data_IF_638251472716
#
_entry.id   IF_638251472716
#
_cell.length_a   1.000
_cell.length_b   1.000
_cell.length_c   1.000
_cell.angle_alpha   90.00
_cell.angle_beta   90.00
_cell.angle_gamma   90.00
#
_symmetry.space_group_name_H-M   'P 1'
#
loop_
_entity.id
_entity.type
_entity.pdbx_description
1 polymer ?
#
# COMPACT_ATOMS: atom_id res chain seq x y z
N UNK A 1 2.01 -17.06 -16.24
CA UNK A 1 1.58 -16.91 -14.76
C UNK A 1 0.17 -18.23 -14.15
N UNK A 2 0.49 -18.78 -13.26
CA UNK A 2 -0.85 -19.57 -12.73
C UNK A 2 -0.91 -19.40 -11.23
N UNK A 3 -1.92 -18.54 -11.01
CA UNK A 3 -2.37 -17.97 -9.07
C UNK A 3 -3.74 -19.36 -9.04
N UNK A 4 -3.10 -20.17 -8.26
CA UNK A 4 -4.33 -20.97 -7.92
C UNK A 4 -4.98 -20.48 -6.66
N UNK A 5 -4.34 -19.48 -5.96
CA UNK A 5 -5.80 -19.26 -5.00
C UNK A 5 -5.37 -17.82 -4.72
N UNK A 6 -6.09 -16.98 -5.51
CA UNK A 6 -6.00 -15.62 -5.11
C UNK A 6 -6.70 -15.08 -3.48
N UNK A 7 -6.10 -14.00 -3.40
CA UNK A 7 -6.16 -13.84 -1.85
C UNK A 7 -6.10 -11.89 -1.58
N UNK A 8 -6.67 -11.67 -0.55
CA UNK A 8 -6.73 -10.30 -0.14
C UNK A 8 -5.61 -10.26 1.48
N UNK A 9 -5.01 -9.06 1.35
CA UNK A 9 -4.32 -8.81 2.65
C UNK A 9 -4.53 -6.87 2.82
N UNK A 10 -5.04 -6.84 4.09
CA UNK A 10 -5.62 -5.44 4.38
C UNK A 10 -5.29 -5.09 5.91
N UNK A 11 -4.17 -3.84 6.05
CA UNK A 11 -3.77 -3.22 7.24
C UNK A 11 -4.15 -2.30 7.88
N UNK A 12 -4.49 -2.32 8.64
CA UNK A 12 -4.86 -0.39 9.17
C UNK A 12 -4.16 0.01 10.55
N UNK A 13 -3.26 0.88 10.62
CA UNK A 13 -2.47 1.10 11.09
C UNK A 13 -2.79 2.37 11.96
N UNK A 14 -2.96 2.58 12.90
CA UNK A 14 -3.29 4.23 13.82
C UNK A 14 -2.11 4.21 14.99
N UNK A 15 -1.86 5.41 14.27
CA UNK A 15 -0.67 6.16 15.47
C UNK A 15 -1.47 7.07 16.02
N UNK A 16 -1.00 8.20 17.14
CA UNK A 16 -1.40 9.03 18.16
C UNK A 16 -0.29 9.75 17.95
N UNK A 17 -0.15 11.14 17.43
CA UNK A 17 1.04 11.65 16.83
C UNK A 17 1.03 12.89 18.44
N UNK A 18 1.68 13.20 19.37
CA UNK A 18 2.25 13.94 20.40
C UNK A 18 2.31 15.41 20.26
N UNK A 19 2.03 16.39 20.57
CA UNK A 19 1.40 17.43 20.75
C UNK A 19 2.96 18.11 20.01
N UNK A 20 3.79 18.06 20.22
CA UNK A 20 5.36 18.51 19.77
C UNK A 20 5.64 18.28 18.46
N UNK A 21 4.73 17.22 18.17
CA UNK A 21 5.41 16.98 16.36
C UNK A 21 4.22 17.24 15.42
N UNK A 22 4.79 17.60 14.53
CA UNK A 22 4.45 17.71 13.26
C UNK A 22 4.53 17.22 11.99
N UNK A 23 3.79 16.28 10.82
CA UNK A 23 3.93 16.02 9.98
C UNK A 23 4.64 16.79 9.31
N UNK A 24 5.93 16.37 8.47
CA UNK A 24 6.68 17.25 7.86
C UNK A 24 6.46 16.81 6.50
N UNK A 25 6.86 15.12 5.97
CA UNK A 25 6.83 14.55 4.87
C UNK A 25 5.97 13.05 5.00
N UNK A 26 4.76 13.16 4.26
CA UNK A 26 4.12 11.59 4.41
C UNK A 26 4.15 11.20 2.78
N UNK A 27 3.35 9.95 2.71
CA UNK A 27 3.53 8.99 1.52
C UNK A 27 1.98 10.00 0.91
N UNK A 28 1.80 10.05 -0.57
CA UNK A 28 0.26 9.80 -1.38
C UNK A 28 -0.27 9.08 -1.26
N UNK A 29 -1.51 9.02 -1.04
CA UNK A 29 -2.52 7.97 -1.39
C UNK A 29 -1.97 7.42 -2.94
N UNK A 30 -2.05 6.56 -2.52
CA UNK A 30 -2.11 5.65 -4.36
C UNK A 30 -2.71 4.24 -4.47
N UNK A 31 -3.10 4.43 -5.71
CA UNK A 31 -3.91 3.01 -6.47
C UNK A 31 -3.39 2.55 -7.55
N UNK A 32 -2.94 1.24 -7.04
CA UNK A 32 -2.61 0.46 -8.64
C UNK A 32 -3.20 -0.43 -8.81
N UNK A 33 -3.64 -0.85 -10.08
CA UNK A 33 -4.76 -1.80 -10.88
C UNK A 33 -3.98 -2.37 -12.06
N UNK A 34 -4.07 -3.89 -11.96
CA UNK A 34 -3.42 -4.91 -12.64
C UNK A 34 -4.08 -6.02 -13.21
N UNK A 35 -4.41 -6.49 -14.42
CA UNK A 35 -5.33 -8.21 -14.55
C UNK A 35 -4.85 -8.85 -13.27
N UNK A 36 -3.60 -9.30 -12.37
CA UNK A 36 -3.35 -9.91 -11.49
C UNK A 36 -3.77 -9.52 -10.21
N UNK A 37 -4.60 -7.96 -10.11
CA UNK A 37 -5.23 -7.07 -8.92
C UNK A 37 -4.90 -5.90 -8.56
N UNK A 38 -5.07 -5.48 -7.45
CA UNK A 38 -4.44 -4.27 -7.11
C UNK A 38 -3.74 -3.80 -5.77
N UNK A 39 -2.84 -3.16 -6.17
CA UNK A 39 -2.49 -2.48 -4.51
C UNK A 39 -3.20 -0.52 -4.12
N UNK A 40 -3.02 -0.77 -2.68
CA UNK A 40 -3.83 0.87 -2.60
C UNK A 40 -3.18 1.17 -0.76
N UNK A 41 -3.46 2.17 -1.37
CA UNK A 41 -2.75 2.70 0.25
C UNK A 41 -3.27 4.13 0.23
N UNK A 42 -4.06 4.28 1.75
CA UNK A 42 -4.28 5.49 2.05
C UNK A 42 -3.80 6.20 3.31
N UNK A 43 -3.65 7.67 3.58
CA UNK A 43 -3.29 7.99 4.98
C UNK A 43 -4.37 9.49 5.00
N UNK A 44 -4.51 9.02 6.63
CA UNK A 44 -6.16 10.27 6.75
C UNK A 44 -5.33 10.64 7.98
N UNK A 45 -5.34 12.13 8.63
CA UNK A 45 -5.10 12.34 9.33
C UNK A 45 -6.29 13.01 10.33
N UNK A 46 -6.86 12.85 11.46
CA UNK A 46 -8.05 12.93 11.94
C UNK A 46 -7.53 13.48 13.05
N UNK A 47 -7.02 15.13 13.64
CA UNK A 47 -6.69 15.99 14.68
C UNK A 47 -5.25 15.08 15.14
N UNK A 48 -4.87 14.04 16.02
CA UNK A 48 -3.93 13.68 16.87
C UNK A 48 -4.08 12.59 16.06
N UNK A 49 -4.64 11.41 15.34
CA UNK A 49 -5.01 9.93 15.02
C UNK A 49 -4.37 10.13 13.71
N UNK A 50 -3.71 9.80 13.03
CA UNK A 50 -2.94 9.59 11.89
C UNK A 50 -3.31 7.78 11.50
N UNK A 51 -3.97 7.37 10.98
CA UNK A 51 -4.57 5.93 10.14
C UNK A 51 -3.94 5.53 8.52
N UNK A 52 -3.63 4.82 8.92
CA UNK A 52 -3.04 4.48 7.75
C UNK A 52 -3.66 2.85 7.07
N UNK A 53 -4.28 2.79 5.95
CA UNK A 53 -4.69 1.78 5.28
C UNK A 53 -3.95 1.45 3.96
N UNK A 54 -3.55 0.02 4.20
CA UNK A 54 -2.57 -0.97 2.90
C UNK A 54 -3.86 -2.11 2.66
N UNK A 55 -4.12 -1.71 1.23
CA UNK A 55 -4.66 -3.33 0.91
C UNK A 55 -3.72 -3.74 -0.59
N UNK A 56 -3.79 -5.37 -0.41
CA UNK A 56 -3.19 -5.89 -1.14
C UNK A 56 -4.07 -6.79 -2.23
N UNK A 57 -4.44 -6.85 -3.28
CA UNK A 57 -5.36 -8.01 -3.77
C UNK A 57 -4.97 -8.90 -4.82
N UNK A 58 -4.29 -10.01 -4.56
CA UNK A 58 -4.00 -11.19 -5.72
C UNK A 58 -5.22 -11.71 -6.45
N UNK A 59 -5.32 -11.80 -7.60
CA UNK A 59 -6.59 -12.69 -7.98
C UNK A 59 -6.18 -13.89 -8.56
N UNK A 60 -6.64 -14.52 -8.26
CA UNK A 60 -6.49 -16.25 -9.32
C UNK A 60 -6.74 -16.44 -10.42
N UNK A 61 -6.04 -16.98 -11.21
CA UNK A 61 -6.25 -17.25 -12.61
C UNK A 61 -4.75 -18.02 -13.45
N UNK A 62 -5.16 -18.40 -14.40
CA UNK A 62 -3.90 -18.85 -15.50
C UNK A 62 -3.91 -17.84 -16.84
N UNK A 63 -2.74 -17.21 -16.32
CA UNK A 63 -2.09 -15.70 -17.03
C UNK A 63 -1.52 -15.97 -18.17
N UNK A 64 -1.54 -15.83 -19.27
CA UNK A 64 -0.18 -15.90 -20.77
C UNK A 64 1.16 -15.64 -20.00
N UNK A 65 2.29 -16.42 -20.60
CA UNK A 65 3.56 -16.30 -19.86
C UNK A 65 4.27 -14.52 -20.17
N UNK A 66 3.61 -14.19 -20.95
CA UNK A 66 4.29 -12.69 -21.71
C UNK A 66 3.76 -11.64 -20.99
N UNK A 67 2.72 -11.68 -19.89
CA UNK A 67 2.08 -11.02 -19.15
C UNK A 67 2.92 -11.33 -17.49
N UNK A 68 3.98 -12.36 -17.38
CA UNK A 68 4.79 -12.15 -16.07
C UNK A 68 5.34 -10.48 -15.43
N UNK A 69 5.74 -9.72 -16.33
CA UNK A 69 6.42 -8.71 -15.99
C UNK A 69 5.57 -8.02 -15.16
N UNK A 70 3.97 -7.70 -16.01
CA UNK A 70 3.00 -6.82 -14.82
C UNK A 70 2.59 -7.29 -13.81
N UNK A 71 2.88 -8.38 -13.81
CA UNK A 71 2.43 -9.17 -11.89
C UNK A 71 3.51 -9.13 -11.44
N UNK A 72 5.28 -8.84 -11.77
CA UNK A 72 6.20 -9.01 -11.06
C UNK A 72 6.00 -7.05 -10.32
N UNK A 73 5.44 -6.40 -11.46
CA UNK A 73 5.31 -4.72 -11.62
C UNK A 73 4.53 -4.73 -9.94
N UNK A 74 3.08 -5.27 -10.15
CA UNK A 74 2.18 -5.33 -9.27
C UNK A 74 2.90 -5.51 -7.67
N UNK A 75 3.88 -6.35 -7.56
CA UNK A 75 4.27 -6.79 -5.78
C UNK A 75 5.21 -5.87 -5.99
N UNK A 76 6.18 -5.71 -7.03
CA UNK A 76 7.40 -4.51 -6.48
C UNK A 76 6.71 -3.59 -6.27
N UNK A 77 5.72 -2.83 -6.84
CA UNK A 77 5.28 -2.25 -6.54
C UNK A 77 4.82 -1.73 -4.39
N UNK A 78 3.99 -2.96 -4.72
CA UNK A 78 3.45 -3.00 -3.20
C UNK A 78 5.10 -2.92 -2.21
N UNK A 79 5.88 -3.55 -2.42
CA UNK A 79 7.06 -3.50 -1.95
C UNK A 79 7.26 -2.66 -1.59
N UNK A 80 8.12 -2.26 -2.69
CA UNK A 80 8.45 -0.55 -2.79
C UNK A 80 8.00 0.47 -1.78
N UNK A 81 6.64 0.30 -1.98
CA UNK A 81 5.23 1.80 -1.06
C UNK A 81 5.35 1.37 -0.03
N UNK A 82 5.18 -0.09 0.67
CA UNK A 82 4.73 -0.75 1.87
C UNK A 82 6.54 -0.42 2.47
N UNK A 83 7.44 0.10 2.25
CA UNK A 83 8.97 0.66 2.78
C UNK A 83 8.55 2.47 2.54
N UNK A 84 7.71 2.79 2.42
CA UNK A 84 7.53 4.40 2.35
C UNK A 84 7.40 4.83 4.22
N UNK A 85 7.90 6.50 4.50
CA UNK A 85 8.34 6.64 5.37
C UNK A 85 7.38 7.83 5.59
N UNK A 86 7.04 8.29 6.97
CA UNK A 86 6.27 9.51 7.65
C UNK A 86 7.78 9.70 7.79
N UNK A 87 7.76 11.42 7.96
CA UNK A 87 8.78 11.56 8.83
C UNK A 87 8.18 13.00 9.82
N UNK A 88 8.49 12.84 11.12
CA UNK A 88 7.99 14.20 11.72
C UNK A 88 8.64 14.67 11.86
N UNK A 89 8.44 16.19 11.94
CA UNK A 89 9.36 17.13 12.71
C UNK A 89 8.84 17.76 14.05
N UNK A 90 9.66 18.15 14.67
CA UNK A 90 9.85 19.22 16.31
C UNK A 90 9.48 20.17 16.11
N UNK A 91 8.68 20.40 16.38
CA UNK A 91 7.85 21.95 17.00
C UNK A 91 8.86 22.96 17.21
#
# INVERSE_FOLDING_TARGET
VYINRGYSDEDVITYIIPDNFNIELKPNDLMIESPFGSYSTSLKLEGKKLVYNRKLIVNSGTYPADTYQKFADLLNAASGNDQGKIVFKTN
#
